data_IF_783890123191
#
_entry.id   IF_783890123191
#
_cell.length_a   1.000
_cell.length_b   1.000
_cell.length_c   1.000
_cell.angle_alpha   90.00
_cell.angle_beta   90.00
_cell.angle_gamma   90.00
#
_symmetry.space_group_name_H-M   'P 1'
#
loop_
_entity.id
_entity.type
_entity.pdbx_description
1 polymer ?
#
# COMPACT_ATOMS: atom_id res chain seq x y z
N UNK A 1 2.28 2.37 -22.27
CA UNK A 1 1.28 1.83 -21.54
C UNK A 1 1.14 0.19 -21.34
N UNK A 2 1.07 -0.39 -22.52
CA UNK A 2 0.92 -2.00 -22.77
C UNK A 2 2.42 -2.21 -22.82
N UNK A 3 2.92 -3.38 -22.77
CA UNK A 3 4.09 -4.36 -23.11
C UNK A 3 3.55 -5.10 -24.09
N UNK A 4 4.53 -6.16 -25.24
CA UNK A 4 4.05 -6.93 -26.23
C UNK A 4 3.32 -7.96 -25.51
N UNK A 5 3.71 -8.68 -24.60
CA UNK A 5 3.03 -9.68 -23.76
C UNK A 5 1.42 -9.30 -22.97
N UNK A 6 1.11 -8.58 -23.47
CA UNK A 6 -0.02 -7.89 -22.85
C UNK A 6 -1.12 -8.16 -24.07
N UNK A 7 -0.66 -8.69 -25.30
CA UNK A 7 -1.45 -8.64 -26.13
C UNK A 7 -1.73 -10.54 -26.45
N UNK A 8 -3.02 -10.75 -26.53
CA UNK A 8 -3.16 -12.26 -26.62
C UNK A 8 -2.42 -13.07 -27.65
N UNK A 9 -2.50 -12.71 -29.07
CA UNK A 9 -2.42 -13.07 -30.14
C UNK A 9 -0.92 -12.82 -30.64
N UNK A 10 -0.15 -13.97 -30.68
CA UNK A 10 1.20 -13.94 -30.71
C UNK A 10 1.49 -12.96 -32.57
N UNK A 11 0.81 -12.38 -32.95
CA UNK A 11 0.66 -11.57 -34.16
C UNK A 11 0.52 -10.11 -33.80
N UNK A 12 0.44 -10.00 -32.93
CA UNK A 12 -0.26 -8.72 -31.69
C UNK A 12 1.20 -8.04 -31.29
N UNK A 13 1.85 -9.10 -30.35
CA UNK A 13 2.99 -8.97 -29.86
C UNK A 13 3.93 -8.63 -30.64
N UNK A 14 4.15 -9.30 -31.73
CA UNK A 14 5.60 -9.42 -32.38
C UNK A 14 5.15 -7.78 -33.85
N UNK A 15 4.25 -7.41 -33.59
CA UNK A 15 3.41 -5.86 -34.45
C UNK A 15 3.99 -4.97 -33.72
N UNK A 16 3.76 -5.03 -32.15
CA UNK A 16 3.86 -3.94 -30.94
C UNK A 16 5.18 -4.06 -30.63
N UNK A 17 6.13 -4.79 -30.70
CA UNK A 17 7.67 -4.90 -30.35
C UNK A 17 8.18 -4.23 -31.20
N UNK A 18 7.69 -5.22 -32.69
CA UNK A 18 8.17 -3.90 -34.00
C UNK A 18 8.40 -2.40 -33.99
N UNK A 19 6.95 -2.03 -33.70
CA UNK A 19 6.72 -1.07 -33.39
C UNK A 19 7.33 0.07 -32.23
N UNK A 20 7.61 -0.96 -31.01
CA UNK A 20 8.78 0.22 -29.97
C UNK A 20 9.68 0.25 -30.52
N UNK A 21 10.64 -0.99 -31.20
CA UNK A 21 11.97 -0.79 -32.04
C UNK A 21 12.17 0.29 -32.71
N UNK A 22 11.05 0.93 -34.00
CA UNK A 22 10.88 1.66 -34.61
C UNK A 22 10.77 2.74 -33.93
N UNK A 23 9.95 2.86 -32.66
CA UNK A 23 9.87 4.27 -32.35
C UNK A 23 11.13 4.54 -31.56
N UNK A 24 11.96 3.68 -30.82
CA UNK A 24 13.56 3.79 -30.34
C UNK A 24 14.46 3.94 -30.71
N UNK A 25 14.29 4.21 -32.12
CA UNK A 25 15.33 3.96 -33.67
C UNK A 25 14.89 5.48 -34.16
N UNK A 26 13.60 5.99 -33.60
CA UNK A 26 12.96 7.70 -33.77
C UNK A 26 12.74 7.54 -35.39
N UNK A 27 12.59 6.60 -36.08
CA UNK A 27 12.20 6.18 -37.19
C UNK A 27 10.73 6.64 -37.29
N UNK A 28 9.88 6.99 -37.98
CA UNK A 28 8.82 7.42 -38.27
C UNK A 28 7.18 5.68 -37.64
N UNK A 29 6.45 5.57 -37.25
CA UNK A 29 5.68 4.45 -37.66
C UNK A 29 4.57 4.63 -38.71
N UNK A 30 4.73 4.06 -39.66
CA UNK A 30 3.70 3.89 -40.23
C UNK A 30 3.61 2.76 -41.08
N UNK A 31 2.62 2.45 -42.21
CA UNK A 31 2.63 0.91 -42.52
C UNK A 31 3.43 0.25 -43.90
N UNK A 32 4.14 1.50 -44.45
CA UNK A 32 5.29 1.28 -44.78
C UNK A 32 6.92 0.89 -43.90
N UNK A 33 7.11 1.77 -42.90
CA UNK A 33 8.23 1.51 -42.42
C UNK A 33 8.31 0.19 -41.68
N UNK A 34 7.01 0.15 -40.88
CA UNK A 34 6.52 -1.61 -40.41
C UNK A 34 7.13 -2.60 -41.16
N UNK A 35 6.18 -2.77 -42.36
CA UNK A 35 6.03 -3.72 -43.24
C UNK A 35 7.53 -3.70 -43.63
N UNK A 36 8.41 -3.02 -43.67
CA UNK A 36 9.99 -2.72 -44.29
C UNK A 36 10.54 -3.41 -43.15
N UNK A 37 10.34 -3.12 -42.30
CA UNK A 37 11.39 -3.76 -40.51
C UNK A 37 10.88 -4.55 -40.46
N UNK A 38 9.53 -5.50 -40.33
CA UNK A 38 8.86 -7.03 -40.19
C UNK A 38 9.20 -7.77 -41.49
N UNK A 39 9.92 -7.38 -42.53
CA UNK A 39 10.39 -8.03 -44.13
C UNK A 39 11.62 -7.87 -43.58
N UNK A 40 12.77 -7.37 -43.41
CA UNK A 40 14.25 -6.90 -42.52
C UNK A 40 14.17 -8.46 -41.36
N UNK A 41 13.14 -8.38 -40.87
CA UNK A 41 13.54 -9.18 -39.44
C UNK A 41 12.57 -11.11 -39.73
N UNK A 42 12.48 -10.77 -41.72
CA UNK A 42 11.40 -12.49 -41.17
C UNK A 42 10.46 -12.75 -40.95
N UNK A 43 9.73 -11.94 -39.97
CA UNK A 43 8.49 -12.15 -39.28
C UNK A 43 6.74 -11.80 -40.12
N UNK A 44 7.19 -10.88 -41.07
CA UNK A 44 6.29 -10.72 -41.65
C UNK A 44 5.03 -11.51 -42.29
N UNK A 45 5.60 -12.62 -42.95
CA UNK A 45 4.75 -13.93 -43.16
C UNK A 45 4.13 -14.39 -41.91
N UNK A 46 4.32 -14.43 -40.71
CA UNK A 46 4.28 -15.04 -39.34
C UNK A 46 2.93 -14.09 -38.74
N UNK A 47 3.02 -13.34 -39.21
CA UNK A 47 1.70 -12.25 -38.29
C UNK A 47 0.74 -11.43 -40.08
N UNK A 48 0.82 -12.79 -40.67
CA UNK A 48 -0.39 -12.94 -41.63
C UNK A 48 -0.03 -11.87 -43.25
N UNK A 49 1.32 -11.10 -42.95
CA UNK A 49 1.52 -10.24 -44.59
C UNK A 49 0.78 -8.58 -43.79
N UNK A 50 0.95 -8.15 -45.35
CA UNK A 50 0.77 -6.73 -45.75
C UNK A 50 -0.52 -6.79 -45.67
N UNK A 51 -1.34 -7.78 -45.85
CA UNK A 51 -2.60 -7.96 -46.36
C UNK A 51 -3.09 -7.77 -44.67
N UNK A 52 -2.74 -8.17 -43.53
CA UNK A 52 -3.03 -8.64 -41.99
C UNK A 52 -2.87 -6.88 -41.38
N UNK A 53 -2.08 -6.09 -41.48
CA UNK A 53 -1.32 -4.84 -41.64
C UNK A 53 -3.03 -4.20 -42.08
N UNK A 54 -2.61 -4.07 -43.24
CA UNK A 54 -3.35 -3.26 -44.21
C UNK A 54 -5.70 -3.49 -43.37
N UNK A 55 -5.77 -4.56 -42.88
CA UNK A 55 -7.31 -4.64 -41.91
C UNK A 55 -6.69 -4.41 -40.99
N UNK A 56 -5.90 -4.03 -40.17
CA UNK A 56 -5.82 -3.70 -38.51
C UNK A 56 -6.02 -2.24 -38.54
N UNK A 57 -5.63 -1.41 -39.86
CA UNK A 57 -5.82 -0.22 -39.86
C UNK A 57 -7.35 0.44 -40.25
N UNK A 58 -7.78 -0.69 -40.70
CA UNK A 58 -9.02 -0.26 -41.49
C UNK A 58 -10.12 -1.22 -40.48
N UNK A 59 -9.73 -2.01 -38.88
CA UNK A 59 -10.40 -2.18 -38.35
C UNK A 59 -10.77 -1.05 -36.76
N UNK A 60 -10.46 -0.14 -37.11
CA UNK A 60 -10.13 0.96 -36.10
C UNK A 60 -11.35 2.07 -35.96
N UNK A 61 -12.31 2.23 -35.75
CA UNK A 61 -13.01 3.49 -36.10
C UNK A 61 -12.54 4.59 -36.44
N UNK A 62 -12.09 5.05 -35.05
CA UNK A 62 -11.80 5.97 -34.53
C UNK A 62 -10.52 6.13 -33.65
N UNK A 63 -8.97 6.88 -33.79
CA UNK A 63 -8.05 6.92 -32.76
C UNK A 63 -8.43 7.53 -31.54
N UNK A 64 -9.22 7.89 -31.20
CA UNK A 64 -10.04 9.01 -30.14
C UNK A 64 -9.88 8.02 -29.02
N UNK A 65 -10.60 6.36 -29.46
CA UNK A 65 -10.35 5.83 -28.43
C UNK A 65 -9.68 5.04 -27.45
N UNK A 66 -8.13 5.07 -27.87
CA UNK A 66 -6.87 4.06 -28.06
C UNK A 66 -7.10 4.38 -26.28
N UNK A 67 -6.96 4.78 -25.49
CA UNK A 67 -7.55 5.38 -24.12
C UNK A 67 -8.24 3.96 -23.85
N UNK A 68 -9.52 3.75 -24.23
CA UNK A 68 -10.19 2.46 -24.41
C UNK A 68 -10.51 1.32 -24.17
N UNK A 69 -9.49 0.95 -25.66
CA UNK A 69 -8.91 -0.18 -26.02
C UNK A 69 -7.75 -0.61 -24.80
N UNK A 70 -6.66 0.24 -24.85
CA UNK A 70 -5.93 0.14 -23.53
C UNK A 70 -6.23 -0.47 -22.63
N UNK A 71 -7.56 0.22 -21.91
CA UNK A 71 -8.02 -0.64 -20.64
C UNK A 71 -8.15 -2.11 -20.85
N UNK A 72 -8.93 -2.10 -21.68
CA UNK A 72 -9.59 -3.21 -22.30
C UNK A 72 -8.48 -4.46 -22.48
N UNK A 73 -7.30 -4.46 -23.32
CA UNK A 73 -6.30 -5.11 -22.98
C UNK A 73 -5.59 -5.46 -21.96
N UNK A 74 -5.09 -4.41 -21.71
CA UNK A 74 -4.94 -4.38 -19.87
C UNK A 74 -5.75 -4.90 -18.73
N UNK A 75 -6.84 -4.83 -18.46
CA UNK A 75 -7.69 -5.89 -17.88
C UNK A 75 -8.13 -7.77 -18.39
N UNK A 76 -7.68 -7.67 -20.12
CA UNK A 76 -7.39 -8.97 -20.49
C UNK A 76 -6.23 -9.71 -20.08
N UNK A 77 -4.85 -8.90 -20.14
CA UNK A 77 -3.50 -9.19 -19.80
C UNK A 77 -3.53 -9.61 -18.39
N UNK A 78 -4.18 -8.93 -16.96
CA UNK A 78 -3.87 -9.48 -15.72
C UNK A 78 -5.16 -10.48 -15.48
N UNK A 79 -6.00 -10.46 -16.17
CA UNK A 79 -6.77 -11.66 -15.88
C UNK A 79 -5.74 -13.23 -16.47
N UNK A 80 -5.52 -13.14 -17.63
CA UNK A 80 -4.45 -14.40 -18.16
C UNK A 80 -3.25 -14.56 -17.38
N UNK A 81 -2.76 -13.45 -16.33
CA UNK A 81 -1.70 -13.47 -15.55
C UNK A 81 -1.94 -14.22 -14.35
N UNK A 82 -2.97 -13.79 -14.07
CA UNK A 82 -3.84 -14.54 -12.53
C UNK A 82 -4.17 -15.63 -13.09
N UNK A 83 -4.64 -16.19 -14.30
CA UNK A 83 -4.85 -17.90 -14.56
C UNK A 83 -3.21 -18.52 -14.28
N UNK A 84 -2.50 -18.02 -15.05
CA UNK A 84 -1.43 -18.40 -15.34
C UNK A 84 -0.56 -18.43 -13.50
N UNK A 85 -0.68 -17.65 -12.96
CA UNK A 85 -0.10 -17.56 -11.70
C UNK A 85 -1.06 -18.49 -10.85
N UNK A 86 -2.28 -18.88 -10.70
CA UNK A 86 -3.13 -19.54 -10.08
C UNK A 86 -2.53 -21.18 -10.79
N UNK A 87 -2.67 -21.45 -11.82
CA UNK A 87 -2.22 -22.49 -12.34
C UNK A 87 -0.95 -23.16 -11.65
N UNK A 88 0.02 -22.38 -11.86
CA UNK A 88 1.41 -22.53 -10.95
C UNK A 88 1.38 -22.80 -9.83
N UNK A 89 0.41 -21.88 -9.08
CA UNK A 89 0.32 -22.39 -7.70
C UNK A 89 -0.34 -23.86 -7.44
N UNK A 90 -1.33 -24.38 -8.10
CA UNK A 90 -2.02 -25.19 -8.05
C UNK A 90 -0.93 -26.78 -8.26
N UNK A 91 0.06 -26.40 -9.79
CA UNK A 91 1.02 -27.35 -10.57
C UNK A 91 2.00 -27.42 -8.81
N UNK A 92 2.41 -26.53 -8.17
CA UNK A 92 3.35 -26.22 -7.14
C UNK A 92 3.00 -26.99 -6.10
N UNK A 93 1.60 -27.26 -5.68
CA UNK A 93 0.76 -27.89 -4.36
C UNK A 93 0.46 -29.42 -5.19
N UNK A 94 0.60 -29.83 -6.33
CA UNK A 94 0.62 -31.42 -6.53
C UNK A 94 2.24 -31.79 -6.51
N UNK A 95 2.93 -31.02 -6.91
CA UNK A 95 4.65 -32.05 -6.76
C UNK A 95 5.14 -32.13 -5.77
N UNK A 96 4.81 -31.91 -4.16
CA UNK A 96 5.26 -32.10 -2.80
C UNK A 96 6.74 -32.22 -2.63
N UNK A 97 7.27 -31.09 -3.81
CA UNK A 97 9.00 -31.22 -3.31
C UNK A 97 9.16 -30.62 -2.13
N UNK A 98 8.75 -29.85 -1.72
CA UNK A 98 9.46 -28.24 -0.70
C UNK A 98 8.15 -28.32 0.20
N UNK A 99 8.73 -27.66 1.55
CA UNK A 99 7.99 -27.66 2.51
C UNK A 99 6.95 -26.47 2.89
N UNK A 100 5.59 -26.77 2.78
CA UNK A 100 4.28 -25.97 3.03
C UNK A 100 4.47 -24.25 2.99
N UNK A 101 5.56 -24.19 4.43
CA UNK A 101 5.60 -22.18 4.57
C UNK A 101 6.53 -22.15 3.12
N UNK A 102 7.63 -22.98 2.42
CA UNK A 102 8.41 -22.41 0.90
C UNK A 102 7.25 -21.96 0.34
N UNK A 103 6.26 -23.17 0.16
CA UNK A 103 5.03 -22.97 -1.14
C UNK A 103 4.24 -21.73 -1.11
N UNK A 104 4.02 -21.22 0.58
CA UNK A 104 3.27 -20.68 0.97
C UNK A 104 3.85 -18.90 0.30
N UNK A 105 5.13 -18.74 0.54
CA UNK A 105 6.26 -17.87 0.16
C UNK A 105 6.43 -17.52 -1.27
N UNK A 106 6.09 -18.25 -2.21
CA UNK A 106 6.47 -18.36 -3.28
C UNK A 106 4.85 -18.02 -4.10
N UNK A 107 3.73 -18.58 -3.69
CA UNK A 107 2.42 -18.31 -4.10
C UNK A 107 2.04 -16.72 -3.63
N UNK A 108 2.23 -16.54 -2.09
CA UNK A 108 2.51 -14.77 -2.25
C UNK A 108 3.62 -14.08 -3.47
N UNK A 109 4.53 -14.67 -3.30
CA UNK A 109 5.43 -13.70 -4.33
C UNK A 109 4.52 -13.72 -5.87
N UNK A 110 3.99 -14.40 -6.30
CA UNK A 110 3.53 -14.44 -7.34
C UNK A 110 2.46 -14.18 -7.64
N UNK A 111 1.45 -13.66 -6.84
CA UNK A 111 0.66 -12.99 -7.15
C UNK A 111 0.77 -11.47 -6.66
N UNK A 112 2.08 -11.60 -6.16
CA UNK A 112 2.27 -9.93 -5.74
C UNK A 112 3.26 -9.05 -6.74
N UNK A 113 3.59 -10.27 -7.92
CA UNK A 113 4.22 -9.57 -9.24
C UNK A 113 2.93 -8.94 -10.12
N UNK A 114 1.67 -9.77 -10.21
CA UNK A 114 0.37 -9.60 -10.91
C UNK A 114 0.11 -8.13 -10.22
N UNK A 115 0.09 -7.83 -9.30
CA UNK A 115 -0.31 -6.56 -8.27
C UNK A 115 0.86 -5.39 -8.85
N UNK A 116 1.94 -5.57 -8.79
CA UNK A 116 3.08 -4.80 -9.10
C UNK A 116 3.03 -3.84 -10.46
N UNK A 117 2.77 -4.42 -11.46
CA UNK A 117 2.35 -4.07 -12.90
C UNK A 117 1.67 -2.56 -12.92
N UNK A 118 0.77 -2.23 -11.97
CA UNK A 118 -0.29 -1.45 -11.88
C UNK A 118 0.41 -0.12 -11.38
N UNK A 119 1.39 -0.38 -10.69
CA UNK A 119 1.97 1.29 -9.78
C UNK A 119 2.96 1.66 -11.03
N UNK A 120 2.40 2.63 -12.08
CA UNK A 120 2.80 3.39 -12.49
C UNK A 120 2.48 4.76 -11.80
N UNK A 121 2.74 4.97 -11.00
CA UNK A 121 2.54 6.92 -10.96
C UNK A 121 3.19 7.73 -12.24
N UNK A 122 1.87 8.06 -13.10
CA UNK A 122 2.64 8.44 -14.50
C UNK A 122 2.84 10.24 -13.94
N UNK A 123 3.93 11.07 -14.71
CA UNK A 123 4.37 12.41 -14.35
C UNK A 123 2.64 13.41 -14.24
N UNK A 124 2.50 14.30 -13.34
CA UNK A 124 1.47 15.22 -13.56
C UNK A 124 2.03 16.77 -13.71
N UNK A 125 1.34 17.11 -14.17
CA UNK A 125 1.71 18.62 -14.47
C UNK A 125 1.54 19.31 -13.51
N UNK A 126 2.97 19.94 -13.19
CA UNK A 126 3.13 20.98 -11.79
C UNK A 126 2.12 22.17 -11.66
N UNK A 127 0.96 22.14 -12.61
CA UNK A 127 0.19 23.31 -12.61
C UNK A 127 -1.47 22.84 -12.41
N UNK A 128 -1.09 21.63 -12.52
CA UNK A 128 -2.24 20.62 -11.92
C UNK A 128 -2.12 20.57 -10.19
N UNK A 129 -0.77 19.84 -9.55
CA UNK A 129 -0.84 19.73 -8.68
C UNK A 129 -0.83 21.20 -7.58
N UNK A 130 -1.11 22.35 -8.69
CA UNK A 130 -0.60 23.60 -7.70
C UNK A 130 -1.83 23.81 -7.14
N UNK A 131 -3.00 23.71 -7.89
CA UNK A 131 -4.13 24.43 -7.60
C UNK A 131 -4.91 23.20 -6.69
N UNK A 132 -4.79 21.91 -6.90
CA UNK A 132 -4.78 21.13 -5.59
C UNK A 132 -4.23 21.39 -3.86
N UNK A 133 -3.02 21.97 -4.12
CA UNK A 133 -2.24 22.82 -3.27
C UNK A 133 -2.76 23.84 -2.71
N UNK A 134 -3.38 24.70 -3.24
CA UNK A 134 -3.51 26.33 -2.66
C UNK A 134 -5.20 25.95 -2.30
N UNK A 135 -5.61 24.71 -2.81
CA UNK A 135 -7.41 24.86 -1.73
C UNK A 135 -6.81 24.35 -0.30
N UNK A 136 -5.94 23.85 -0.17
CA UNK A 136 -5.15 23.03 0.95
C UNK A 136 -5.19 23.99 1.64
N UNK A 137 -4.50 24.63 1.11
CA UNK A 137 -3.25 26.28 2.00
C UNK A 137 -4.75 27.19 2.64
N UNK A 138 -5.33 27.04 1.93
CA UNK A 138 -6.66 28.14 2.21
C UNK A 138 -7.85 27.68 2.88
N UNK A 139 -7.71 26.05 3.24
CA UNK A 139 -8.68 25.38 4.06
C UNK A 139 -7.54 25.25 5.21
N UNK A 140 -7.04 25.69 5.57
CA UNK A 140 -5.88 25.07 6.75
C UNK A 140 -6.22 26.94 7.48
N UNK A 141 -6.03 27.87 6.07
CA UNK A 141 -5.95 29.16 6.92
C UNK A 141 -7.08 29.95 7.67
N UNK A 142 -8.10 29.29 6.98
CA UNK A 142 -9.19 29.01 7.41
C UNK A 142 -9.81 28.58 9.07
N UNK A 143 -9.29 27.45 9.10
CA UNK A 143 -9.56 26.63 10.72
C UNK A 143 -8.64 27.18 11.48
N UNK A 144 -8.05 28.22 11.77
CA UNK A 144 -7.78 28.84 12.73
C UNK A 144 -7.11 27.44 13.80
N UNK A 145 -6.48 25.94 13.18
CA UNK A 145 -6.33 25.35 13.79
C UNK A 145 -4.66 25.67 13.90
N UNK A 146 -3.81 25.20 15.17
CA UNK A 146 -2.69 25.39 15.46
C UNK A 146 -1.88 23.66 14.73
N UNK A 147 -2.36 22.65 15.08
CA UNK A 147 -2.18 21.07 14.78
C UNK A 147 -2.98 20.92 13.76
N UNK A 148 -2.40 20.29 12.63
CA UNK A 148 -3.18 20.13 11.50
C UNK A 148 -2.82 18.56 10.73
N UNK A 149 -1.83 18.02 11.72
CA UNK A 149 -1.91 16.42 11.88
C UNK A 149 -2.41 15.93 13.19
N UNK A 150 -2.22 14.57 13.61
CA UNK A 150 -2.42 13.84 14.98
C UNK A 150 -1.52 14.45 15.83
N UNK A 151 -2.44 14.92 16.98
CA UNK A 151 -1.74 15.38 18.25
C UNK A 151 -1.13 14.28 18.93
N UNK A 152 0.25 14.68 19.13
CA UNK A 152 1.44 13.73 20.42
C UNK A 152 1.09 13.75 21.83
N UNK A 153 0.04 14.80 21.81
CA UNK A 153 -0.15 15.06 23.35
C UNK A 153 0.86 15.84 23.51
N UNK A 154 2.07 16.38 23.47
CA UNK A 154 3.17 16.91 23.77
C UNK A 154 2.99 18.24 23.15
N UNK A 155 3.03 19.40 24.18
CA UNK A 155 2.34 20.65 23.67
C UNK A 155 3.45 21.39 22.85
N UNK A 156 5.15 21.52 23.39
CA UNK A 156 6.19 22.09 22.62
C UNK A 156 6.52 21.12 21.55
N UNK A 157 5.96 19.48 21.45
CA UNK A 157 6.39 18.98 20.06
C UNK A 157 5.42 19.35 18.95
N UNK A 158 4.31 19.37 19.54
CA UNK A 158 3.05 19.55 18.30
C UNK A 158 2.97 20.49 17.93
N UNK A 159 3.50 21.39 18.33
CA UNK A 159 4.10 23.41 18.06
C UNK A 159 5.39 23.17 17.08
N UNK A 160 6.45 22.29 17.53
CA UNK A 160 7.48 22.18 16.10
C UNK A 160 7.24 21.19 15.37
N UNK A 161 6.43 19.95 14.84
CA UNK A 161 5.57 19.45 14.35
C UNK A 161 4.18 19.81 13.72
N UNK A 162 3.82 20.54 14.34
CA UNK A 162 2.20 20.87 13.87
C UNK A 162 1.26 19.36 13.96
N UNK A 163 1.81 17.90 14.83
CA UNK A 163 1.29 17.06 14.84
C UNK A 163 1.86 15.67 13.77
N UNK A 164 1.91 14.87 13.79
CA UNK A 164 1.88 14.12 12.75
C UNK A 164 1.22 13.92 11.53
N UNK A 165 1.89 14.12 10.21
CA UNK A 165 1.07 14.31 8.99
C UNK A 165 0.54 12.87 8.53
N UNK A 166 -0.81 13.10 7.60
CA UNK A 166 -1.05 12.04 6.66
C UNK A 166 0.32 11.72 5.58
N UNK A 167 0.51 10.58 5.34
CA UNK A 167 1.62 10.09 4.36
C UNK A 167 3.18 10.00 4.49
N UNK A 168 3.07 10.43 6.27
CA UNK A 168 4.55 10.73 6.40
C UNK A 168 5.07 9.17 7.16
N UNK A 169 6.44 9.25 6.96
CA UNK A 169 7.06 7.81 7.48
C UNK A 169 7.75 8.40 8.58
N UNK A 170 7.05 8.14 10.07
CA UNK A 170 8.15 8.73 10.92
C UNK A 170 8.81 7.77 12.12
N UNK A 171 10.23 8.03 11.86
CA UNK A 171 10.89 7.36 12.95
C UNK A 171 11.52 7.52 14.25
N UNK A 172 11.17 7.12 15.26
CA UNK A 172 11.54 6.94 16.42
C UNK A 172 12.51 6.24 17.25
N UNK A 173 13.97 6.57 17.07
CA UNK A 173 14.99 5.69 17.62
C UNK A 173 15.50 5.89 18.89
N UNK A 174 16.06 5.40 19.46
CA UNK A 174 16.74 5.29 20.76
C UNK A 174 17.37 4.35 21.71
N UNK A 175 18.47 4.38 22.19
CA UNK A 175 19.35 2.93 23.23
C UNK A 175 18.14 1.91 23.37
N UNK A 176 18.42 0.83 23.88
CA UNK A 176 17.63 0.03 24.71
C UNK A 176 17.57 1.18 25.85
N UNK A 177 16.11 0.48 26.90
CA UNK A 177 15.95 1.12 28.12
C UNK A 177 15.76 2.91 28.26
N UNK A 178 15.68 3.41 26.89
CA UNK A 178 15.54 4.74 26.87
C UNK A 178 14.31 5.51 26.54
N UNK A 179 13.24 4.52 26.91
CA UNK A 179 11.60 4.93 26.97
C UNK A 179 10.71 4.71 25.49
N UNK A 180 11.31 4.67 24.73
CA UNK A 180 10.92 4.54 22.96
C UNK A 180 9.54 3.66 23.25
N UNK A 181 9.32 2.92 23.68
CA UNK A 181 7.63 1.64 23.78
C UNK A 181 6.92 3.20 24.42
N UNK A 182 7.09 3.35 25.51
CA UNK A 182 6.51 4.12 26.59
C UNK A 182 6.12 5.56 25.99
N UNK A 183 7.05 6.14 24.96
CA UNK A 183 6.80 7.64 24.23
C UNK A 183 5.81 7.04 23.20
N UNK A 184 5.88 5.82 22.19
CA UNK A 184 5.05 5.61 21.61
C UNK A 184 3.41 5.36 22.01
N UNK A 185 3.93 5.15 23.02
CA UNK A 185 2.53 4.30 23.62
C UNK A 185 1.77 5.07 24.18
N UNK A 186 2.40 6.96 24.40
CA UNK A 186 1.75 8.01 25.00
C UNK A 186 1.23 8.55 24.05
N UNK A 187 1.73 8.70 23.17
CA UNK A 187 0.84 9.34 22.12
C UNK A 187 -0.13 8.42 21.49
N UNK A 188 0.08 7.18 21.59
CA UNK A 188 -0.81 6.27 21.06
C UNK A 188 -2.23 6.51 21.76
N UNK A 189 -2.20 6.66 23.41
CA UNK A 189 -2.90 7.12 24.34
C UNK A 189 -4.12 8.03 23.98
N UNK A 190 -3.00 9.45 23.81
CA UNK A 190 -3.28 10.40 23.55
C UNK A 190 -3.97 10.83 22.22
N UNK A 191 -3.93 9.73 21.33
CA UNK A 191 -4.40 10.40 20.14
C UNK A 191 -5.97 9.73 19.92
N UNK A 192 -5.94 8.32 20.71
CA UNK A 192 -7.60 7.53 20.48
C UNK A 192 -8.04 8.29 22.13
N UNK A 193 -7.73 8.49 22.83
CA UNK A 193 -8.69 8.63 24.19
C UNK A 193 -8.92 9.98 24.08
N UNK A 194 -7.85 10.99 23.67
CA UNK A 194 -7.92 12.65 23.48
C UNK A 194 -8.56 13.02 22.28
N UNK A 195 -8.09 12.73 21.17
CA UNK A 195 -8.55 13.21 19.90
C UNK A 195 -9.94 11.91 19.16
N UNK A 196 -9.95 10.78 19.83
CA UNK A 196 -10.65 9.57 19.10
C UNK A 196 -10.47 9.00 17.78
N UNK A 197 -8.91 9.15 17.56
CA UNK A 197 -8.65 8.83 16.54
C UNK A 197 -8.10 7.80 16.77
N UNK A 198 -8.64 6.22 15.84
CA UNK A 198 -8.38 5.68 15.83
C UNK A 198 -6.95 4.42 15.34
N UNK A 199 -6.23 4.15 16.56
CA UNK A 199 -4.60 3.91 16.43
C UNK A 199 -4.96 2.03 16.19
N UNK A 200 -3.62 1.76 15.04
CA UNK A 200 -3.33 0.15 15.26
C UNK A 200 -1.76 0.47 16.04
N UNK A 201 -1.36 -0.71 16.28
CA UNK A 201 0.13 -0.82 17.27
C UNK A 201 0.44 -2.26 17.05
N UNK A 202 1.55 -2.29 16.28
CA UNK A 202 1.93 -3.36 16.08
C UNK A 202 3.26 -3.97 16.68
N UNK A 203 3.14 -4.63 17.87
CA UNK A 203 4.05 -4.95 19.27
C UNK A 203 4.73 -5.98 18.68
N UNK A 204 6.28 -6.02 18.49
CA UNK A 204 7.45 -7.12 18.15
C UNK A 204 8.07 -7.46 19.91
N UNK A 205 7.84 -6.80 20.24
CA UNK A 205 8.82 -7.27 21.70
C UNK A 205 7.83 -7.72 22.90
N UNK A 206 6.66 -6.55 23.18
CA UNK A 206 5.89 -7.01 24.22
C UNK A 206 4.77 -7.50 23.98
N UNK A 207 4.05 -8.58 24.84
CA UNK A 207 2.61 -9.47 24.49
C UNK A 207 1.61 -7.77 24.48
N UNK A 208 0.87 -8.06 24.03
CA UNK A 208 -0.59 -7.47 24.29
C UNK A 208 -0.98 -7.05 25.96
N UNK A 209 -0.72 -7.80 26.23
CA UNK A 209 -1.21 -7.67 27.94
C UNK A 209 -0.46 -6.69 28.41
N UNK A 210 0.90 -6.65 28.06
CA UNK A 210 1.65 -5.99 28.89
C UNK A 210 1.90 -4.77 28.93
N UNK A 211 1.24 -4.38 27.25
CA UNK A 211 1.55 -3.02 26.71
C UNK A 211 -0.41 -2.67 27.47
N UNK A 212 -1.72 -3.14 27.73
CA UNK A 212 -2.59 -2.78 28.03
C UNK A 212 -2.21 -2.58 29.61
N UNK A 213 -1.53 -3.45 30.50
CA UNK A 213 -1.27 -2.91 31.56
C UNK A 213 -0.28 -1.54 31.40
N UNK A 214 0.65 -1.18 31.05
CA UNK A 214 1.22 0.02 30.64
C UNK A 214 0.12 1.36 30.56
N UNK A 215 -0.63 0.73 29.51
CA UNK A 215 -1.74 1.97 29.65
C UNK A 215 -2.50 2.23 30.36
N UNK A 216 -3.05 1.13 31.19
CA UNK A 216 -3.90 1.36 32.38
C UNK A 216 -3.06 2.03 33.55
N UNK A 217 -1.76 1.83 33.29
CA UNK A 217 -1.41 2.44 34.76
C UNK A 217 -0.95 4.28 34.46
N UNK A 218 -0.25 4.16 33.32
CA UNK A 218 -0.27 5.74 32.67
C UNK A 218 -1.52 6.64 32.99
N UNK A 219 -2.60 5.81 32.58
CA UNK A 219 -3.97 6.60 32.66
C UNK A 219 -4.63 6.78 34.32
N UNK A 220 -4.39 5.35 34.38
CA UNK A 220 -4.59 6.12 36.08
C UNK A 220 -3.62 6.52 36.88
N UNK A 221 -2.52 6.46 36.31
CA UNK A 221 -1.38 7.27 37.30
C UNK A 221 -0.83 6.31 38.78
N UNK A 222 -0.69 5.39 38.32
CA UNK A 222 -0.38 4.32 38.87
C UNK A 222 1.01 3.77 38.81
N UNK A 223 1.73 3.35 39.90
CA UNK A 223 2.73 2.40 40.03
C UNK A 223 2.79 1.52 39.49
N UNK A 224 3.76 1.00 38.26
CA UNK A 224 3.41 -0.08 37.54
C UNK A 224 4.15 -1.07 38.23
N UNK A 225 4.79 -1.02 39.37
CA UNK A 225 5.80 -2.31 40.03
C UNK A 225 4.60 -2.75 41.13
N UNK A 226 3.80 -2.14 41.60
CA UNK A 226 2.80 -2.48 42.66
C UNK A 226 1.59 -2.80 41.76
N UNK A 227 1.09 -2.66 40.59
CA UNK A 227 -0.11 -3.18 40.00
C UNK A 227 0.61 -5.06 39.11
N UNK A 228 1.83 -4.76 39.06
CA UNK A 228 2.63 -6.21 38.50
C UNK A 228 2.81 -6.81 39.91
N UNK A 229 2.93 -6.59 40.75
CA UNK A 229 3.23 -7.38 42.12
C UNK A 229 1.54 -7.91 42.54
N UNK A 230 0.49 -7.26 42.31
CA UNK A 230 -1.14 -6.74 43.04
C UNK A 230 -1.02 -6.36 44.32
N UNK A 231 -0.17 -5.71 44.14
CA UNK A 231 0.05 -4.72 45.83
C UNK A 231 -1.04 -3.48 45.33
N UNK A 232 -2.07 -3.32 45.36
CA UNK A 232 -2.39 -1.92 45.62
C UNK A 232 -3.25 -1.55 46.38
N UNK A 233 -2.82 -0.34 47.13
CA UNK A 233 -3.79 0.21 47.85
C UNK A 233 -5.44 0.23 47.61
N UNK A 234 -6.46 0.41 48.81
CA UNK A 234 -7.85 0.33 48.33
C UNK A 234 -8.18 1.65 47.73
N UNK A 235 -7.39 2.96 47.55
CA UNK A 235 -7.60 4.43 47.19
C UNK A 235 -6.66 3.87 45.76
N UNK A 236 -6.57 3.01 44.91
CA UNK A 236 -5.56 2.45 43.91
C UNK A 236 -6.63 2.51 43.13
N UNK A 237 -7.93 1.56 43.59
CA UNK A 237 -8.84 0.76 42.65
C UNK A 237 -10.18 1.40 42.24
N UNK A 238 -10.20 2.80 42.58
CA UNK A 238 -11.09 4.03 41.87
C UNK A 238 -10.76 4.80 40.64
N UNK A 239 -9.61 5.36 40.70
CA UNK A 239 -8.11 5.34 39.80
C UNK A 239 -8.54 4.80 38.24
N UNK A 240 -8.20 3.13 38.60
CA UNK A 240 -8.04 2.40 38.03
C UNK A 240 -9.18 1.54 37.00
N UNK A 241 -9.79 2.05 37.76
CA UNK A 241 -11.87 1.48 36.95
C UNK A 241 -11.95 2.61 36.04
N UNK A 242 -11.53 3.76 36.49
CA UNK A 242 -12.02 5.07 35.46
C UNK A 242 -11.47 5.11 34.34
N UNK A 243 -10.03 4.73 34.08
CA UNK A 243 -8.79 4.53 33.14
C UNK A 243 -9.19 3.39 31.91
N UNK A 244 -9.53 2.44 33.20
CA UNK A 244 -10.23 0.86 32.41
C UNK A 244 -11.08 1.59 31.36
N UNK A 245 -12.42 2.28 32.24
CA UNK A 245 -13.74 2.69 31.48
C UNK A 245 -13.03 3.67 30.09
N UNK A 246 -11.95 4.02 30.28
CA UNK A 246 -11.68 5.26 29.20
C UNK A 246 -11.21 4.79 27.95
N UNK A 247 -10.06 3.63 28.68
CA UNK A 247 -9.71 2.69 27.57
C UNK A 247 -10.32 2.14 26.42
N UNK A 248 -11.36 1.31 27.21
CA UNK A 248 -12.34 0.71 26.79
C UNK A 248 -13.21 1.00 26.14
N UNK A 249 -13.40 2.51 25.58
CA UNK A 249 -13.65 3.38 24.57
C UNK A 249 -13.01 3.83 23.62
N UNK A 250 -11.92 3.39 24.08
CA UNK A 250 -10.92 4.38 22.52
C UNK A 250 -10.53 2.90 21.77
N UNK A 251 -10.66 4.02 20.62
CA UNK A 251 -10.13 3.64 19.52
C UNK A 251 -9.21 2.78 19.01
N UNK A 252 -8.35 1.81 19.67
CA UNK A 252 -6.74 1.10 20.06
C UNK A 252 -6.80 -0.21 19.73
N UNK A 253 -6.33 -0.86 18.32
CA UNK A 253 -5.91 -1.83 17.91
C UNK A 253 -4.51 -2.52 18.26
N UNK A 254 -4.13 -3.59 18.96
CA UNK A 254 -3.06 -4.24 19.23
C UNK A 254 -3.10 -5.65 18.60
N UNK A 255 -1.43 -6.03 18.14
CA UNK A 255 -1.21 -7.15 17.34
C UNK A 255 0.11 -7.72 17.42
N UNK A 256 0.25 -8.43 18.26
CA UNK A 256 1.50 -9.06 19.02
C UNK A 256 2.04 -9.90 18.65
N UNK A 257 1.85 -10.44 17.28
CA UNK A 257 2.29 -11.63 15.92
C UNK A 257 3.51 -11.69 16.02
N UNK A 258 4.47 -12.57 16.74
CA UNK A 258 6.08 -12.37 16.79
C UNK A 258 6.42 -12.65 15.32
N UNK A 259 7.29 -11.79 14.07
CA UNK A 259 7.81 -12.26 13.34
C UNK A 259 6.66 -11.82 12.12
N UNK A 260 5.89 -11.22 12.37
CA UNK A 260 4.80 -10.51 11.10
C UNK A 260 6.01 -9.76 9.92
N UNK A 261 5.41 -9.88 8.54
CA UNK A 261 5.65 -9.53 7.59
C UNK A 261 5.25 -7.96 7.59
N UNK A 262 6.31 -7.29 6.52
CA UNK A 262 5.71 -5.87 5.75
C UNK A 262 4.25 -5.90 5.45
N UNK A 263 4.05 -7.13 4.43
CA UNK A 263 2.98 -7.45 3.78
C UNK A 263 1.93 -7.72 4.50
N UNK A 264 2.16 -8.77 5.76
CA UNK A 264 1.07 -8.17 6.66
C UNK A 264 0.52 -7.28 7.26
N UNK A 265 1.24 -6.60 7.87
CA UNK A 265 1.28 -5.65 8.52
C UNK A 265 0.50 -4.63 7.75
N UNK A 266 0.64 -4.31 6.62
CA UNK A 266 -0.19 -3.79 5.39
C UNK A 266 -1.84 -4.60 5.35
N UNK A 267 -1.87 -6.03 5.57
CA UNK A 267 -2.51 -6.41 4.79
C UNK A 267 -3.85 -6.25 6.11
N UNK A 268 -3.16 -6.32 7.25
CA UNK A 268 -4.31 -6.03 8.23
C UNK A 268 -4.83 -4.32 8.84
N UNK A 269 -3.80 -3.50 8.12
CA UNK A 269 -3.54 -2.40 7.85
C UNK A 269 -5.02 -1.73 7.42
N UNK A 270 -4.78 -2.22 6.03
CA UNK A 270 -5.84 -1.77 4.97
C UNK A 270 -7.23 -2.72 5.39
N UNK A 271 -7.62 -3.45 6.05
CA UNK A 271 -8.63 -4.41 6.75
C UNK A 271 -9.66 -3.70 7.76
N UNK A 272 -8.11 -3.25 9.03
CA UNK A 272 -8.51 -2.39 9.71
C UNK A 272 -9.88 -0.63 9.43
N UNK A 273 -9.41 -0.43 8.58
CA UNK A 273 -9.23 1.29 7.53
C UNK A 273 -10.69 0.99 7.34
N UNK A 274 -11.15 -0.34 6.56
CA UNK A 274 -11.88 -0.82 5.42
C UNK A 274 -13.37 -0.89 6.54
N UNK A 275 -12.69 -1.35 7.99
CA UNK A 275 -13.63 -1.84 8.94
C UNK A 275 -14.43 -0.92 9.68
N UNK A 276 -13.49 0.04 9.92
CA UNK A 276 -13.74 1.15 10.87
C UNK A 276 -14.59 1.98 10.15
N UNK A 277 -14.42 2.28 8.48
CA UNK A 277 -13.95 3.47 8.05
C UNK A 277 -13.15 4.55 8.28
N UNK A 278 -12.14 4.33 8.00
CA UNK A 278 -10.75 5.10 8.52
C UNK A 278 -10.41 5.62 7.26
#
# INVERSE_FOLDING_TARGET
>A
ILKPEDFYKKSHQIIFKCILELFEKSSGVDLVTLTEELNRVNLLEEIGGVTYLTNLINSVPTAANVEYYIKIIEEKSILRNLINSATKIISMGYEEKEDAKVLLDKAEHLVFEISQRNIRQSFVPIKELITDSYEKIEDLYHREEFITGVSSGFDEFDEITTGFQPSEFIVIAGRPAMGKTAFCMSIAQYASISKNTPVAIFSLEMSKSQLVQRMLCSEARIDAHNLRKGRLAEKDWAPLSNAAGRLASASIFIDDTAGITCLEIKAKARRLKAQHNL
#
